data_IF_918449339846
#
_entry.id   IF_918449339846
#
_cell.length_a   1.000
_cell.length_b   1.000
_cell.length_c   1.000
_cell.angle_alpha   90.00
_cell.angle_beta   90.00
_cell.angle_gamma   90.00
#
_symmetry.space_group_name_H-M   'P 1'
#
loop_
_entity.id
_entity.type
_entity.pdbx_description
1 polymer ?
#
# COMPACT_ATOMS: atom_id res chain seq x y z
N UNK A 1 15.39 -17.94 -24.48
CA UNK A 1 15.26 -16.51 -25.39
C UNK A 1 13.65 -17.20 -26.05
N UNK A 2 12.76 -15.93 -25.27
CA UNK A 2 11.18 -16.32 -25.88
C UNK A 2 10.76 -15.10 -26.09
N UNK A 3 10.55 -14.56 -27.36
CA UNK A 3 10.30 -13.13 -27.66
C UNK A 3 8.58 -12.94 -28.17
N UNK A 4 7.64 -14.05 -27.58
CA UNK A 4 6.27 -14.45 -28.15
C UNK A 4 5.48 -12.81 -27.18
N UNK A 5 5.70 -12.33 -26.15
CA UNK A 5 5.25 -11.09 -26.01
C UNK A 5 5.49 -9.82 -26.16
N UNK A 6 6.68 -9.52 -26.51
CA UNK A 6 6.91 -8.50 -27.66
C UNK A 6 6.26 -8.07 -28.86
N UNK A 7 6.53 -8.90 -29.37
CA UNK A 7 5.53 -8.91 -31.02
C UNK A 7 3.98 -9.14 -30.56
N UNK A 8 3.33 -9.27 -29.82
CA UNK A 8 2.06 -9.17 -30.04
C UNK A 8 1.46 -7.71 -29.68
N UNK A 9 2.59 -6.76 -28.57
CA UNK A 9 2.30 -5.67 -27.80
C UNK A 9 2.49 -4.42 -29.01
N UNK A 10 3.40 -4.63 -30.01
CA UNK A 10 3.91 -3.99 -31.21
C UNK A 10 2.68 -4.29 -32.33
N UNK A 11 2.31 -5.45 -32.32
CA UNK A 11 1.24 -5.63 -33.33
C UNK A 11 -0.53 -4.90 -32.86
N UNK A 12 -0.68 -4.93 -31.65
CA UNK A 12 -1.23 -4.35 -30.88
C UNK A 12 -1.49 -2.66 -31.27
N UNK A 13 -0.31 -2.04 -31.33
CA UNK A 13 -0.13 -0.44 -31.59
C UNK A 13 0.11 0.02 -32.97
N UNK A 14 0.15 -1.08 -33.87
CA UNK A 14 -0.43 -1.15 -35.33
C UNK A 14 -1.41 -1.10 -35.57
N UNK A 15 -2.08 -2.41 -34.49
CA UNK A 15 -3.96 -2.57 -34.47
C UNK A 15 -4.46 -1.21 -33.96
N UNK A 16 -3.93 -0.46 -33.21
CA UNK A 16 -4.86 0.47 -32.45
C UNK A 16 -4.16 2.08 -33.06
N UNK A 17 -3.51 2.19 -33.83
CA UNK A 17 -3.87 3.40 -34.85
C UNK A 17 -4.04 2.72 -36.10
N UNK A 18 -4.21 1.63 -36.00
CA UNK A 18 -5.14 0.81 -37.49
C UNK A 18 -6.59 0.97 -36.99
N UNK A 19 -6.94 0.61 -36.25
CA UNK A 19 -8.09 0.99 -35.60
C UNK A 19 -8.86 2.34 -35.71
N UNK A 20 -7.64 3.54 -35.22
CA UNK A 20 -8.72 5.04 -35.19
C UNK A 20 -8.22 5.24 -36.84
N UNK A 21 -7.29 4.64 -37.68
CA UNK A 21 -6.92 5.21 -39.15
C UNK A 21 -7.87 4.37 -40.16
N UNK A 22 -8.66 2.94 -39.54
CA UNK A 22 -9.16 2.21 -40.56
C UNK A 22 -10.58 2.23 -39.96
N UNK A 23 -10.74 2.90 -38.80
CA UNK A 23 -12.46 3.13 -38.60
C UNK A 23 -13.11 3.88 -39.64
N UNK A 24 -14.13 3.40 -40.04
CA UNK A 24 -15.58 4.12 -41.10
C UNK A 24 -16.06 5.34 -39.50
N UNK A 25 -15.56 5.28 -38.26
CA UNK A 25 -15.88 6.24 -37.19
C UNK A 25 -16.09 7.58 -37.72
N UNK A 26 -16.67 8.22 -37.82
CA UNK A 26 -17.02 9.31 -37.60
C UNK A 26 -17.63 10.00 -36.59
N UNK A 27 -17.26 11.44 -36.44
CA UNK A 27 -18.06 12.27 -35.46
C UNK A 27 -19.45 12.36 -35.30
N UNK A 28 -20.01 12.19 -36.25
CA UNK A 28 -21.40 11.94 -36.18
C UNK A 28 -22.30 10.77 -36.18
N UNK A 29 -21.52 9.74 -36.30
CA UNK A 29 -21.93 8.55 -35.54
C UNK A 29 -22.35 8.53 -33.82
N UNK A 30 -23.91 8.18 -33.31
CA UNK A 30 -24.20 8.42 -32.51
C UNK A 30 -23.52 7.86 -31.28
N UNK A 31 -22.85 6.78 -31.64
CA UNK A 31 -21.95 6.26 -30.68
C UNK A 31 -20.59 7.59 -30.09
N UNK A 32 -19.58 8.53 -31.23
CA UNK A 32 -19.56 8.98 -30.64
C UNK A 32 -20.21 10.28 -29.70
N UNK A 33 -21.12 10.88 -30.46
CA UNK A 33 -21.98 11.76 -29.54
C UNK A 33 -22.69 11.22 -28.22
N UNK A 34 -22.67 10.16 -28.08
CA UNK A 34 -22.96 9.56 -26.75
C UNK A 34 -22.21 9.67 -25.92
N UNK A 35 -20.59 9.30 -25.73
CA UNK A 35 -19.53 9.79 -24.93
C UNK A 35 -19.06 10.87 -24.77
N UNK A 36 -18.94 12.18 -26.26
CA UNK A 36 -18.97 13.27 -26.01
C UNK A 36 -18.46 13.60 -24.82
N UNK A 37 -19.93 14.03 -24.54
CA UNK A 37 -19.76 15.07 -22.77
C UNK A 37 -18.85 14.43 -22.06
N UNK A 38 -18.99 13.22 -21.82
CA UNK A 38 -17.80 12.40 -20.58
C UNK A 38 -16.40 12.51 -21.16
N UNK A 39 -15.89 12.62 -22.69
CA UNK A 39 -15.03 12.43 -23.03
C UNK A 39 -14.14 14.18 -22.61
N UNK A 40 -15.32 15.27 -23.00
CA UNK A 40 -14.76 16.71 -23.03
C UNK A 40 -14.41 16.85 -21.44
N UNK A 41 -15.37 16.05 -20.64
CA UNK A 41 -14.94 16.30 -19.27
C UNK A 41 -13.13 15.58 -18.78
N UNK A 42 -13.20 14.15 -19.21
CA UNK A 42 -12.07 13.75 -18.79
C UNK A 42 -10.92 13.83 -19.41
N UNK A 43 -10.82 14.44 -20.74
CA UNK A 43 -9.23 14.84 -21.35
C UNK A 43 -9.53 16.29 -21.57
N UNK A 44 -10.24 17.11 -20.64
CA UNK A 44 -9.96 18.76 -20.06
C UNK A 44 -9.94 19.55 -21.28
N UNK A 45 -10.97 19.31 -22.38
CA UNK A 45 -11.43 19.75 -23.24
C UNK A 45 -12.49 21.12 -22.67
N UNK A 46 -12.55 22.43 -23.51
CA UNK A 46 -13.08 23.40 -23.01
C UNK A 46 -14.86 23.09 -22.78
N UNK A 47 -16.04 23.29 -22.04
CA UNK A 47 -17.30 22.69 -21.48
C UNK A 47 -17.95 23.03 -22.96
N UNK A 48 -17.59 24.18 -23.92
CA UNK A 48 -18.74 24.15 -24.89
C UNK A 48 -17.70 24.15 -26.51
N UNK A 49 -16.58 23.08 -26.43
CA UNK A 49 -15.52 22.69 -27.12
C UNK A 49 -16.98 22.01 -28.33
N UNK A 50 -16.49 21.93 -29.48
CA UNK A 50 -17.49 21.83 -30.91
C UNK A 50 -17.10 20.38 -31.01
N UNK A 51 -18.57 19.24 -31.69
CA UNK A 51 -17.68 18.21 -31.94
C UNK A 51 -16.54 18.03 -32.89
N UNK A 52 -16.54 18.79 -33.84
CA UNK A 52 -15.22 19.19 -34.17
C UNK A 52 -14.08 19.33 -33.91
N UNK A 53 -13.86 20.30 -33.15
CA UNK A 53 -12.57 20.18 -32.26
C UNK A 53 -12.22 18.73 -31.02
N UNK A 54 -13.43 18.31 -30.65
CA UNK A 54 -13.11 17.38 -30.23
C UNK A 54 -12.52 16.13 -30.96
N UNK A 55 -13.24 15.34 -31.86
CA UNK A 55 -12.82 14.74 -33.22
C UNK A 55 -11.87 15.21 -33.63
N UNK A 56 -10.86 16.22 -33.55
CA UNK A 56 -9.55 16.60 -34.40
C UNK A 56 -8.56 16.42 -33.49
N UNK A 57 -8.42 16.80 -32.27
CA UNK A 57 -7.49 16.70 -31.08
C UNK A 57 -7.69 15.58 -29.79
N UNK A 58 -9.47 14.49 -30.14
CA UNK A 58 -8.73 12.98 -29.78
C UNK A 58 -8.26 12.38 -29.52
N UNK A 59 -7.67 12.09 -30.80
CA UNK A 59 -6.17 11.03 -31.23
C UNK A 59 -4.95 11.51 -30.49
N UNK A 60 -4.76 13.15 -30.36
CA UNK A 60 -4.04 13.74 -29.76
C UNK A 60 -3.82 13.35 -28.75
N UNK A 61 -4.59 13.62 -27.50
CA UNK A 61 -5.27 13.31 -26.60
C UNK A 61 -5.04 12.45 -26.34
N UNK A 62 -5.44 11.14 -26.70
CA UNK A 62 -5.17 10.11 -26.30
C UNK A 62 -3.41 9.14 -26.13
N UNK A 63 -3.54 9.36 -24.90
CA UNK A 63 -1.61 9.35 -24.73
C UNK A 63 -1.72 7.80 -24.65
N UNK A 64 -2.37 7.17 -23.67
CA UNK A 64 -2.30 5.82 -23.50
C UNK A 64 -2.61 4.96 -24.60
N UNK A 65 -3.16 4.97 -25.58
CA UNK A 65 -3.10 4.03 -27.12
C UNK A 65 -2.05 5.13 -28.30
N UNK A 66 -1.33 5.78 -28.02
CA UNK A 66 -0.44 6.31 -28.68
C UNK A 66 0.82 6.00 -28.12
N UNK A 67 1.38 5.42 -26.80
CA UNK A 67 2.16 5.60 -26.13
C UNK A 67 2.01 4.06 -25.30
N UNK A 68 3.28 2.99 -25.77
CA UNK A 68 3.49 2.05 -24.44
C UNK A 68 3.58 2.93 -23.17
N UNK A 69 2.44 2.91 -21.88
CA UNK A 69 2.32 3.38 -20.95
C UNK A 69 3.00 2.26 -19.47
N UNK A 70 2.30 3.07 -18.85
CA UNK A 70 2.23 1.88 -17.33
C UNK A 70 1.66 0.51 -17.09
N UNK A 71 2.08 -0.15 -16.67
CA UNK A 71 1.27 -1.73 -17.05
C UNK A 71 0.81 -2.21 -15.22
N UNK A 72 0.26 -2.45 -14.88
CA UNK A 72 -0.54 -2.64 -13.37
C UNK A 72 0.19 -4.22 -13.70
N UNK A 73 0.85 -3.94 -12.52
CA UNK A 73 1.67 -5.03 -11.61
C UNK A 73 1.00 -5.43 -10.50
N UNK A 74 0.55 -7.06 -10.42
CA UNK A 74 -0.28 -7.40 -9.64
C UNK A 74 0.67 -7.58 -8.48
N UNK A 75 -0.74 -7.12 -6.47
CA UNK A 75 -0.22 -6.75 -5.91
C UNK A 75 0.82 -5.56 -5.37
N UNK A 76 0.88 -4.57 -6.31
CA UNK A 76 1.73 -3.49 -6.54
C UNK A 76 1.25 -2.39 -6.72
N UNK A 77 0.42 -1.93 -5.10
CA UNK A 77 -0.61 -0.95 -5.01
C UNK A 77 -0.08 0.59 -5.61
N UNK A 78 1.48 1.32 -5.88
CA UNK A 78 2.06 2.20 -6.38
C UNK A 78 1.77 2.07 -8.28
N UNK A 79 2.06 0.75 -8.26
CA UNK A 79 1.81 0.20 -10.05
C UNK A 79 0.62 0.89 -10.26
N UNK A 80 -0.62 0.16 -9.68
CA UNK A 80 -2.22 0.56 -10.10
C UNK A 80 -2.07 1.97 -9.88
N UNK A 81 -1.34 2.53 -8.96
CA UNK A 81 -1.91 4.23 -8.51
C UNK A 81 -1.80 5.00 -9.82
N UNK A 82 0.18 4.68 -10.08
CA UNK A 82 0.66 5.46 -11.25
C UNK A 82 -0.08 4.71 -12.65
N UNK A 83 -0.39 3.86 -12.82
CA UNK A 83 -1.10 3.40 -13.93
C UNK A 83 -2.90 4.10 -13.57
N UNK A 84 -3.28 3.88 -13.01
CA UNK A 84 -4.96 4.72 -12.61
C UNK A 84 -4.77 6.19 -13.07
N UNK A 85 -3.48 7.05 -12.64
CA UNK A 85 -3.70 8.35 -13.28
C UNK A 85 -3.23 8.43 -14.69
N UNK A 86 -2.79 7.68 -15.56
CA UNK A 86 -2.92 8.20 -16.82
C UNK A 86 -4.12 7.05 -17.53
N UNK A 87 -4.65 6.10 -16.82
CA UNK A 87 -5.84 5.44 -17.88
C UNK A 87 -7.01 5.85 -17.58
N UNK A 88 -7.29 6.15 -15.98
CA UNK A 88 -8.66 6.72 -15.56
C UNK A 88 -9.19 7.64 -16.52
N UNK A 89 -8.46 9.00 -17.34
CA UNK A 89 -8.88 10.13 -18.09
C UNK A 89 -8.91 9.62 -19.08
N UNK A 90 -9.19 8.23 -19.51
CA UNK A 90 -9.06 7.86 -21.09
C UNK A 90 -9.95 6.78 -20.50
N UNK A 91 -10.76 6.24 -19.70
CA UNK A 91 -11.64 5.66 -20.11
C UNK A 91 -12.87 5.57 -20.83
N UNK A 92 -13.77 7.01 -20.55
CA UNK A 92 -14.62 6.82 -21.68
C UNK A 92 -14.51 6.70 -23.50
N UNK A 93 -13.17 7.36 -23.59
CA UNK A 93 -12.46 7.10 -24.90
C UNK A 93 -12.42 5.46 -24.76
N UNK A 94 -11.74 5.05 -24.25
CA UNK A 94 -11.60 3.66 -24.49
C UNK A 94 -12.63 2.99 -24.38
N UNK A 95 -13.79 3.05 -23.98
CA UNK A 95 -15.29 2.31 -24.10
C UNK A 95 -15.80 3.00 -24.78
N UNK A 96 -15.75 4.21 -25.77
CA UNK A 96 -16.24 4.58 -26.62
C UNK A 96 -15.62 3.69 -27.96
N UNK A 97 -14.71 3.80 -28.09
CA UNK A 97 -13.63 2.80 -29.19
C UNK A 97 -14.04 1.18 -29.29
N UNK A 98 -13.76 0.71 -28.14
CA UNK A 98 -14.18 -0.87 -27.65
C UNK A 98 -16.04 -0.82 -28.13
N UNK A 99 -16.30 -0.39 -27.70
CA UNK A 99 -18.34 -0.45 -27.95
C UNK A 99 -18.12 -0.48 -29.48
N UNK A 100 -17.61 0.66 -30.40
CA UNK A 100 -17.61 0.74 -31.88
C UNK A 100 -16.99 -0.42 -32.47
N UNK A 101 -15.85 -0.79 -32.00
CA UNK A 101 -14.99 -2.21 -32.22
C UNK A 101 -15.96 -3.56 -32.32
N UNK A 102 -16.99 -3.94 -31.09
CA UNK A 102 -17.35 -4.99 -30.15
C UNK A 102 -18.92 -4.84 -30.71
N UNK A 103 -19.38 -4.01 -31.43
CA UNK A 103 -20.67 -4.17 -32.05
C UNK A 103 -21.90 -4.02 -30.61
N UNK A 104 -21.49 -3.18 -30.13
CA UNK A 104 -22.83 -2.56 -29.31
C UNK A 104 -22.75 -3.77 -28.11
N UNK A 105 -21.89 -4.78 -27.65
CA UNK A 105 -22.34 -5.26 -26.43
C UNK A 105 -22.70 -4.31 -25.20
N UNK A 106 -22.99 -4.79 -24.44
CA UNK A 106 -23.33 -3.96 -22.94
C UNK A 106 -22.19 -4.37 -22.16
N UNK A 107 -21.11 -3.48 -21.56
CA UNK A 107 -20.18 -3.72 -20.33
C UNK A 107 -21.23 -3.55 -19.37
N UNK A 108 -22.26 -2.85 -18.64
CA UNK A 108 -23.10 -2.91 -17.77
C UNK A 108 -23.72 -4.24 -17.33
N UNK A 109 -23.78 -5.03 -18.69
CA UNK A 109 -24.75 -6.47 -18.00
C UNK A 109 -24.33 -6.72 -17.22
N UNK A 110 -24.53 -7.74 -16.33
CA UNK A 110 -24.28 -8.74 -15.32
C UNK A 110 -23.38 -9.56 -15.03
N UNK A 111 -22.06 -9.03 -14.64
CA UNK A 111 -20.44 -9.30 -15.46
C UNK A 111 -20.73 -10.89 -14.33
N UNK A 112 -20.21 -11.90 -14.85
CA UNK A 112 -20.04 -13.02 -14.49
C UNK A 112 -18.26 -12.26 -14.11
N UNK A 113 -18.12 -13.32 -12.79
CA UNK A 113 -16.24 -13.26 -12.15
C UNK A 113 -15.67 -12.84 -13.44
N UNK A 114 -15.14 -12.28 -13.16
CA UNK A 114 -13.51 -12.20 -14.32
C UNK A 114 -12.75 -13.33 -14.24
N UNK A 115 -12.19 -14.07 -14.11
CA UNK A 115 -11.74 -15.17 -14.08
C UNK A 115 -12.51 -16.36 -15.06
N UNK A 116 -13.92 -15.94 -14.92
CA UNK A 116 -14.90 -16.76 -16.14
C UNK A 116 -15.03 -15.89 -17.10
N UNK A 117 -14.94 -14.65 -17.61
CA UNK A 117 -15.20 -13.84 -18.24
C UNK A 117 -13.73 -13.98 -19.24
N UNK A 118 -12.63 -14.11 -18.56
CA UNK A 118 -11.39 -14.26 -19.12
C UNK A 118 -11.36 -15.75 -19.77
N UNK A 119 -11.64 -16.56 -19.37
CA UNK A 119 -11.89 -18.12 -20.65
C UNK A 119 -13.07 -17.65 -21.52
N UNK A 120 -13.76 -16.98 -21.45
CA UNK A 120 -14.71 -17.16 -22.17
C UNK A 120 -15.21 -16.23 -23.24
N UNK A 121 -14.11 -15.04 -23.42
CA UNK A 121 -14.11 -14.02 -24.73
C UNK A 121 -12.40 -13.97 -24.74
N UNK A 122 -12.90 -13.32 -25.72
CA UNK A 122 -11.35 -12.89 -26.67
C UNK A 122 -10.89 -11.26 -26.02
N UNK A 123 -9.87 -10.91 -26.24
CA UNK A 123 -9.16 -9.77 -25.50
C UNK A 123 -9.60 -8.73 -25.80
N UNK A 124 -10.08 -7.69 -26.78
CA UNK A 124 -10.71 -6.96 -26.78
C UNK A 124 -12.22 -6.96 -26.32
N UNK A 125 -12.72 -7.56 -26.77
CA UNK A 125 -14.61 -7.63 -25.87
C UNK A 125 -14.53 -8.06 -24.31
N UNK A 126 -12.96 -8.94 -23.60
CA UNK A 126 -12.86 -8.98 -22.18
C UNK A 126 -12.35 -7.46 -21.73
N UNK A 127 -11.77 -6.80 -22.77
CA UNK A 127 -11.34 -5.58 -22.33
C UNK A 127 -12.31 -4.51 -22.11
N UNK A 128 -13.42 -4.84 -23.16
CA UNK A 128 -14.54 -3.92 -23.24
C UNK A 128 -15.84 -4.14 -21.72
N UNK A 129 -15.98 -5.54 -21.72
CA UNK A 129 -16.53 -5.99 -20.27
C UNK A 129 -16.20 -5.39 -19.32
N UNK A 130 -14.63 -5.23 -19.21
CA UNK A 130 -13.57 -4.40 -17.68
C UNK A 130 -14.45 -3.00 -17.63
N UNK A 131 -15.02 -2.17 -19.07
CA UNK A 131 -15.16 -0.91 -18.90
C UNK A 131 -16.73 -0.93 -18.26
N UNK A 132 -17.04 -1.07 -17.47
CA UNK A 132 -18.67 -1.12 -17.09
C UNK A 132 -18.44 0.19 -16.13
N UNK A 133 -20.15 0.79 -15.96
CA UNK A 133 -20.17 1.95 -15.33
C UNK A 133 -19.20 1.62 -13.26
N UNK A 134 -19.46 0.59 -12.96
CA UNK A 134 -19.28 -0.07 -12.19
C UNK A 134 -17.40 -0.21 -11.37
N UNK A 135 -17.06 -0.01 -12.75
CA UNK A 135 -15.71 -0.01 -13.05
C UNK A 135 -14.66 1.11 -12.79
N UNK A 136 -15.66 1.95 -13.65
CA UNK A 136 -15.31 3.18 -13.69
C UNK A 136 -15.51 3.98 -12.41
N UNK A 137 -16.68 3.56 -11.65
CA UNK A 137 -17.06 4.24 -10.19
C UNK A 137 -16.25 3.67 -8.49
N UNK A 138 -16.10 2.13 -9.02
CA UNK A 138 -15.03 1.82 -7.88
C UNK A 138 -13.37 2.14 -7.83
N UNK A 139 -13.18 2.24 -9.11
CA UNK A 139 -11.71 2.73 -9.76
C UNK A 139 -11.35 4.22 -9.53
N UNK A 140 -11.95 5.16 -9.84
CA UNK A 140 -12.44 6.02 -9.31
C UNK A 140 -12.00 6.46 -7.97
N UNK A 141 -13.48 6.29 -7.30
CA UNK A 141 -13.48 5.93 -5.60
C UNK A 141 -11.94 5.32 -4.97
N UNK A 142 -11.49 4.35 -5.37
CA UNK A 142 -9.89 3.76 -4.94
C UNK A 142 -8.84 5.01 -5.52
N UNK A 143 -9.07 5.42 -6.74
CA UNK A 143 -8.08 6.17 -6.98
C UNK A 143 -7.81 7.51 -5.72
N UNK A 144 -8.86 7.92 -5.86
CA UNK A 144 -9.15 9.44 -5.09
C UNK A 144 -9.04 9.05 -3.53
N UNK A 145 -9.66 8.28 -2.70
CA UNK A 145 -9.63 7.92 -1.70
C UNK A 145 -8.30 7.01 -0.99
N UNK A 146 -7.55 6.35 -1.90
CA UNK A 146 -6.07 6.09 -1.52
C UNK A 146 -5.11 7.02 -1.91
N UNK A 147 -5.27 8.16 -2.04
CA UNK A 147 -4.46 9.19 -2.71
C UNK A 147 -3.43 9.58 -1.53
N UNK A 148 -4.38 9.98 -0.30
CA UNK A 148 -3.67 10.47 1.21
C UNK A 148 -2.89 9.19 1.61
N UNK A 149 -2.98 8.35 1.86
CA UNK A 149 -2.26 6.91 2.19
C UNK A 149 -1.10 6.90 1.05
N UNK A 150 -1.20 7.30 -0.40
CA UNK A 150 -0.19 6.59 -1.38
C UNK A 150 0.99 8.33 -1.12
N UNK A 151 0.31 9.35 -0.81
CA UNK A 151 1.14 10.64 -0.35
C UNK A 151 2.29 10.65 0.69
N UNK A 152 1.49 9.96 2.00
CA UNK A 152 2.42 9.24 2.98
C UNK A 152 3.10 8.44 2.61
N UNK A 153 2.83 7.34 2.05
CA UNK A 153 4.06 6.17 1.92
C UNK A 153 4.87 6.51 0.60
N UNK A 154 4.74 7.50 -0.12
CA UNK A 154 5.90 8.47 -0.81
C UNK A 154 6.71 8.92 0.19
N UNK A 155 6.39 9.82 0.97
CA UNK A 155 7.14 10.70 1.80
C UNK A 155 7.89 9.57 2.43
N UNK A 156 7.38 8.66 3.13
CA UNK A 156 8.48 7.89 4.48
C UNK A 156 8.63 7.31 3.26
N UNK A 157 9.00 6.25 2.41
CA UNK A 157 9.93 5.74 1.20
C UNK A 157 11.13 6.81 1.12
N UNK A 158 10.37 8.19 0.73
CA UNK A 158 11.63 9.00 0.31
C UNK A 158 12.54 9.94 1.77
N UNK A 159 12.21 9.53 2.75
CA UNK A 159 12.77 10.48 4.16
C UNK A 159 12.92 9.69 5.20
N UNK A 160 12.63 8.29 5.14
CA UNK A 160 12.87 7.59 5.77
C UNK A 160 13.84 5.91 5.80
N UNK A 161 15.12 6.36 5.26
CA UNK A 161 16.45 5.29 4.61
C UNK A 161 16.71 4.64 5.61
N UNK A 162 17.57 5.42 6.80
CA UNK A 162 18.42 4.36 7.97
C UNK A 162 17.37 4.17 9.27
N UNK A 163 17.89 3.61 9.62
CA UNK A 163 17.12 3.27 11.25
C UNK A 163 16.95 4.41 12.36
N UNK A 164 18.11 5.50 11.86
CA UNK A 164 18.03 6.75 12.73
C UNK A 164 17.18 7.78 11.85
N UNK A 165 16.61 7.50 10.52
CA UNK A 165 15.48 8.19 10.56
C UNK A 165 14.36 7.30 11.09
N UNK A 166 14.29 6.27 10.77
CA UNK A 166 12.77 5.25 11.58
C UNK A 166 12.93 5.82 12.83
N UNK A 167 13.89 5.79 13.91
CA UNK A 167 14.46 6.47 15.01
C UNK A 167 13.35 8.00 15.12
N UNK A 168 14.14 8.81 14.65
CA UNK A 168 13.39 9.92 14.35
C UNK A 168 11.66 10.17 14.25
N UNK A 169 11.19 9.08 12.96
CA UNK A 169 10.25 9.32 12.63
C UNK A 169 9.15 8.69 14.04
N UNK A 170 9.76 7.45 14.76
CA UNK A 170 9.00 7.12 15.37
C UNK A 170 8.71 8.19 17.25
N UNK A 171 10.02 8.41 17.48
CA UNK A 171 9.78 9.94 18.42
C UNK A 171 8.86 10.96 17.98
N UNK A 172 9.15 11.67 16.72
CA UNK A 172 7.65 12.28 15.80
C UNK A 172 6.48 11.63 16.77
N UNK A 173 5.95 10.44 15.81
CA UNK A 173 4.51 10.23 16.13
C UNK A 173 4.71 9.78 17.73
N UNK A 174 5.05 9.44 18.51
CA UNK A 174 5.37 9.22 20.15
C UNK A 174 5.15 10.58 21.09
N UNK A 175 5.27 11.82 20.27
CA UNK A 175 5.42 12.82 21.64
C UNK A 175 3.90 12.81 21.59
N UNK A 176 3.47 13.49 22.77
CA UNK A 176 2.18 13.50 23.06
C UNK A 176 1.02 13.96 21.95
N UNK A 177 0.06 13.06 21.65
CA UNK A 177 -0.98 12.90 20.70
C UNK A 177 -0.39 13.18 19.36
N UNK A 178 0.83 13.17 18.88
CA UNK A 178 0.92 13.77 16.99
C UNK A 178 0.73 12.75 16.07
N UNK A 179 0.66 11.49 16.98
CA UNK A 179 0.42 10.31 15.64
C UNK A 179 -1.09 10.61 15.21
N UNK A 180 -1.85 11.09 16.00
CA UNK A 180 -3.16 10.79 15.91
C UNK A 180 -3.68 12.28 14.82
N UNK A 181 -2.73 13.06 14.78
CA UNK A 181 -2.65 14.52 14.34
C UNK A 181 -1.96 14.48 12.20
N UNK A 182 -1.43 13.68 12.14
CA UNK A 182 -0.78 12.86 10.88
C UNK A 182 -1.49 13.69 9.72
N UNK A 183 -0.99 14.30 8.84
CA UNK A 183 -1.20 14.89 7.59
C UNK A 183 -2.40 13.94 7.11
N UNK A 184 -2.18 12.63 6.64
CA UNK A 184 -2.57 11.71 5.74
C UNK A 184 -4.09 11.40 6.40
N UNK A 185 -3.85 11.36 8.14
CA UNK A 185 -4.82 10.86 8.42
C UNK A 185 -6.09 12.19 8.65
N UNK A 186 -5.65 13.68 8.75
CA UNK A 186 -6.71 14.70 8.40
C UNK A 186 -7.07 14.67 6.53
N UNK A 187 -6.62 14.39 6.08
CA UNK A 187 -6.46 14.46 4.43
C UNK A 187 -7.87 13.33 4.50
N UNK A 188 -7.21 11.85 4.65
CA UNK A 188 -8.69 11.23 4.75
C UNK A 188 -10.09 11.32 5.58
N UNK A 189 -9.94 11.95 6.30
CA UNK A 189 -10.83 12.51 7.38
C UNK A 189 -12.02 13.88 6.72
N UNK A 190 -10.59 14.40 5.75
CA UNK A 190 -11.41 16.03 4.71
C UNK A 190 -11.56 15.44 3.46
N UNK A 191 -11.95 14.49 3.30
CA UNK A 191 -12.66 13.27 1.95
C UNK A 191 -13.59 13.48 2.62
N UNK A 192 -14.47 13.23 3.47
CA UNK A 192 -15.56 13.20 3.88
C UNK A 192 -16.16 14.29 4.66
N UNK A 193 -15.71 15.23 4.49
CA UNK A 193 -16.03 16.90 5.17
C UNK A 193 -16.72 17.59 3.56
N UNK A 194 -17.53 18.63 4.18
CA UNK A 194 -17.68 19.51 2.41
C UNK A 194 -16.24 20.47 2.08
N UNK A 195 -15.14 20.53 2.17
CA UNK A 195 -13.85 20.81 2.09
C UNK A 195 -13.51 19.90 0.72
N UNK A 196 -13.21 18.57 1.28
CA UNK A 196 -13.19 17.16 0.34
C UNK A 196 -14.17 16.83 -0.53
N UNK A 197 -15.47 17.10 -0.45
CA UNK A 197 -16.26 16.62 -1.70
C UNK A 197 -16.12 17.51 -3.03
N UNK A 198 -15.09 18.41 -3.11
CA UNK A 198 -14.90 19.09 -4.96
C UNK A 198 -13.77 17.73 -5.24
N UNK A 199 -13.35 17.07 -4.61
CA UNK A 199 -11.98 16.29 -5.20
C UNK A 199 -12.80 15.07 -5.82
N UNK A 200 -14.05 15.00 -5.61
CA UNK A 200 -15.18 13.98 -6.03
C UNK A 200 -16.10 14.91 -7.61
N UNK A 201 -16.08 15.87 -7.81
CA UNK A 201 -17.00 16.68 -8.49
C UNK A 201 -16.75 16.21 -10.08
N UNK A 202 -15.68 15.31 -10.28
CA UNK A 202 -15.63 14.92 -11.75
C UNK A 202 -16.32 13.79 -11.94
N UNK A 203 -16.33 12.78 -10.87
CA UNK A 203 -16.91 11.56 -10.46
C UNK A 203 -18.26 11.79 -10.60
N UNK A 204 -18.82 12.76 -9.71
CA UNK A 204 -20.41 12.61 -9.34
C UNK A 204 -21.41 13.21 -10.70
N UNK A 205 -20.59 14.19 -11.32
CA UNK A 205 -21.49 13.79 -12.92
C UNK A 205 -21.58 12.75 -13.64
N UNK A 206 -20.63 11.58 -13.98
CA UNK A 206 -20.75 10.61 -14.24
C UNK A 206 -21.45 9.20 -13.30
N UNK A 207 -21.87 9.51 -12.37
CA UNK A 207 -22.22 8.21 -11.73
C UNK A 207 -23.81 8.49 -11.86
N UNK A 208 -24.26 6.85 -11.76
CA UNK A 208 -25.85 6.06 -12.16
C UNK A 208 -26.62 6.78 -10.68
N UNK A 209 -25.61 6.24 -9.50
CA UNK A 209 -25.93 6.16 -8.03
C UNK A 209 -25.36 7.23 -7.28
N UNK A 210 -25.58 8.42 -6.96
CA UNK A 210 -25.30 8.84 -6.42
C UNK A 210 -24.80 8.41 -4.74
N UNK A 211 -25.62 8.29 -4.49
CA UNK A 211 -26.15 7.58 -3.00
C UNK A 211 -25.30 6.57 -2.78
N UNK A 212 -25.22 5.37 -3.86
CA UNK A 212 -24.40 4.13 -3.71
C UNK A 212 -22.92 4.97 -4.26
N UNK A 213 -22.41 5.52 -4.88
CA UNK A 213 -20.88 6.01 -4.54
C UNK A 213 -20.63 6.58 -3.25
N UNK A 214 -21.71 7.34 -2.70
CA UNK A 214 -21.28 8.00 -1.83
C UNK A 214 -21.22 7.16 -0.59
N UNK A 215 -22.08 6.34 -0.27
CA UNK A 215 -21.63 4.71 0.74
C UNK A 215 -20.34 4.19 0.01
N UNK A 216 -20.34 4.09 -0.84
CA UNK A 216 -18.77 3.40 -1.19
C UNK A 216 -17.85 4.08 -0.58
N UNK A 217 -17.45 5.35 -1.09
CA UNK A 217 -16.64 6.42 -0.39
C UNK A 217 -16.48 6.44 1.23
N UNK A 218 -17.70 6.68 1.79
CA UNK A 218 -17.66 6.66 3.10
C UNK A 218 -17.33 5.26 3.70
N UNK A 219 -17.08 4.10 3.34
CA UNK A 219 -17.21 2.69 3.60
C UNK A 219 -15.72 2.70 3.11
N UNK A 220 -14.98 3.15 2.43
CA UNK A 220 -13.82 2.82 1.79
C UNK A 220 -13.01 3.83 3.06
N UNK A 221 -13.39 4.97 2.97
CA UNK A 221 -11.94 6.48 3.64
C UNK A 221 -12.63 5.73 5.11
N UNK A 222 -13.60 5.15 6.21
CA UNK A 222 -13.38 4.78 6.99
C UNK A 222 -13.09 3.55 7.38
N UNK A 223 -12.90 2.77 6.77
CA UNK A 223 -12.04 1.85 7.08
C UNK A 223 -10.90 1.64 6.40
N UNK A 224 -9.83 2.69 5.42
CA UNK A 224 -8.98 3.16 5.42
C UNK A 224 -8.11 3.84 6.53
N UNK A 225 -8.94 4.70 7.06
CA UNK A 225 -8.74 5.98 8.04
C UNK A 225 -8.83 4.90 9.49
N UNK A 226 -10.08 3.96 9.48
CA UNK A 226 -9.63 3.02 11.16
C UNK A 226 -7.86 1.87 10.66
N UNK A 227 -7.65 1.58 9.73
CA UNK A 227 -6.61 0.58 9.43
C UNK A 227 -5.73 1.39 9.62
N UNK A 228 -5.33 2.61 8.99
CA UNK A 228 -4.63 3.60 9.46
C UNK A 228 -4.12 4.15 11.23
N UNK A 229 -4.86 4.19 11.84
CA UNK A 229 -5.22 4.83 12.99
C UNK A 229 -4.98 3.38 13.97
N UNK A 230 -5.03 1.82 13.67
CA UNK A 230 -5.03 1.07 14.33
C UNK A 230 -3.33 0.42 13.64
N UNK A 231 -2.68 0.94 12.96
CA UNK A 231 -1.80 1.28 12.77
C UNK A 231 -0.40 2.18 13.44
N UNK A 232 -1.40 3.22 13.43
CA UNK A 232 -0.36 4.25 14.18
C UNK A 232 -0.84 4.17 15.85
N UNK A 233 -1.54 3.84 16.56
CA UNK A 233 -1.78 3.51 17.93
C UNK A 233 -0.63 2.36 18.31
N UNK A 234 -0.29 1.98 17.81
CA UNK A 234 1.35 1.28 18.53
C UNK A 234 1.85 2.71 18.94
N UNK A 235 2.19 3.40 18.66
CA UNK A 235 2.88 4.51 18.93
C UNK A 235 2.49 4.96 20.82
N UNK A 236 1.19 4.36 20.84
CA UNK A 236 0.45 5.24 22.27
C UNK A 236 1.14 4.20 23.35
N UNK A 237 2.14 2.92 22.58
CA UNK A 237 1.98 1.55 23.40
C UNK A 237 3.73 1.11 23.59
N UNK A 238 3.96 0.20 24.70
CA UNK A 238 5.18 -0.18 24.64
C UNK A 238 5.57 -0.80 23.35
N UNK A 239 6.67 -1.30 22.73
CA UNK A 239 8.00 -0.39 23.56
C UNK A 239 7.99 1.31 22.74
N UNK A 240 7.08 1.49 21.62
CA UNK A 240 7.14 2.88 21.28
C UNK A 240 7.14 3.83 22.23
N UNK A 241 6.20 4.13 22.96
CA UNK A 241 5.82 5.13 23.69
C UNK A 241 6.54 5.57 24.37
N UNK A 242 7.51 4.73 24.53
CA UNK A 242 8.97 5.01 25.50
C UNK A 242 10.07 5.58 24.83
N UNK A 243 9.51 5.46 23.18
CA UNK A 243 11.18 5.73 22.52
C UNK A 243 11.89 7.36 22.89
N UNK A 244 10.88 8.23 23.18
CA UNK A 244 11.42 9.90 24.20
C UNK A 244 12.74 9.34 24.48
N UNK A 245 13.26 8.42 25.08
CA UNK A 245 14.29 7.79 26.33
C UNK A 245 15.52 7.71 25.69
N UNK A 246 15.64 7.48 24.13
CA UNK A 246 16.45 7.14 23.08
C UNK A 246 16.58 8.59 22.48
N UNK A 247 15.62 9.44 22.60
CA UNK A 247 16.14 11.06 22.11
C UNK A 247 17.17 11.91 23.07
N UNK A 248 17.64 12.74 21.98
CA UNK A 248 18.84 13.89 22.95
C UNK A 248 17.48 14.98 23.18
N UNK A 249 16.40 15.10 23.33
CA UNK A 249 15.28 16.18 23.96
C UNK A 249 15.55 15.83 25.66
N UNK A 250 16.31 16.40 26.60
CA UNK A 250 16.32 15.95 28.00
C UNK A 250 14.63 15.73 28.86
N UNK A 251 13.41 16.88 27.54
CA UNK A 251 12.25 16.63 27.90
C UNK A 251 11.48 15.58 27.62
N UNK A 252 12.03 15.43 26.88
CA UNK A 252 11.34 14.41 25.96
C UNK A 252 11.58 13.09 26.70
N UNK A 253 13.10 12.84 26.79
CA UNK A 253 13.26 11.96 27.46
C UNK A 253 12.92 11.33 28.97
N UNK A 254 12.82 12.50 29.92
CA UNK A 254 12.35 12.27 31.24
C UNK A 254 10.78 12.17 31.14
N UNK A 255 9.86 12.62 30.35
CA UNK A 255 8.70 12.32 30.41
C UNK A 255 8.27 10.72 29.84
N UNK A 256 8.98 10.24 29.14
CA UNK A 256 9.39 9.07 28.36
C UNK A 256 9.67 7.83 29.82
N UNK A 257 10.55 8.50 30.71
CA UNK A 257 11.28 7.55 31.54
C UNK A 257 10.39 7.69 32.74
N UNK A 258 9.63 8.85 33.62
CA UNK A 258 8.41 9.32 34.03
C UNK A 258 7.53 8.00 33.56
N UNK A 259 6.96 8.11 32.52
CA UNK A 259 5.97 6.90 31.80
C UNK A 259 6.38 5.91 31.89
N UNK A 260 7.35 5.32 31.37
CA UNK A 260 7.69 3.96 31.69
C UNK A 260 7.81 3.62 33.08
N UNK A 261 8.51 4.25 34.37
CA UNK A 261 8.33 3.85 35.21
C UNK A 261 6.53 3.94 36.24
N UNK A 262 5.72 4.87 35.70
CA UNK A 262 4.66 4.92 36.14
C UNK A 262 4.22 3.54 35.52
N UNK A 263 3.81 2.82 34.30
CA UNK A 263 3.32 1.84 33.94
C UNK A 263 4.07 0.54 34.42
N UNK A 264 5.05 0.62 34.96
CA UNK A 264 5.38 -0.46 35.66
C UNK A 264 4.75 -0.48 37.22
N UNK A 265 4.94 0.87 37.69
CA UNK A 265 4.33 0.60 39.10
C UNK A 265 2.93 0.73 39.10
N UNK A 266 2.14 0.54 38.30
CA UNK A 266 0.43 0.46 38.20
C UNK A 266 0.44 -1.09 38.05
N UNK A 267 1.17 -1.84 36.94
CA UNK A 267 1.62 -3.22 36.48
C UNK A 267 1.38 -3.89 38.29
N UNK A 268 2.82 -3.48 38.53
CA UNK A 268 3.19 -4.35 40.08
C UNK A 268 1.86 -4.26 40.98
N UNK A 269 1.41 -2.93 41.23
CA UNK A 269 0.67 -2.50 42.07
C UNK A 269 -0.74 -3.77 42.32
N UNK A 270 -1.45 -3.68 40.57
CA UNK A 270 -2.69 -4.55 40.35
C UNK A 270 -2.01 -6.07 40.51
N UNK A 271 -0.36 -6.49 40.32
CA UNK A 271 -0.16 -8.23 40.52
C UNK A 271 -0.14 -8.46 41.87
N UNK A 272 -0.09 -7.50 43.00
CA UNK A 272 0.06 -7.63 44.28
C UNK A 272 -1.51 -7.52 45.00
N UNK A 273 -2.75 -7.02 44.28
CA UNK A 273 -3.80 -6.69 44.53
C UNK A 273 -4.36 -8.60 44.58
N UNK A 274 -5.20 -8.65 45.50
CA UNK A 274 -6.22 -9.70 45.73
C UNK A 274 -7.31 -9.46 44.90
N UNK A 275 -7.75 -8.62 44.56
CA UNK A 275 -9.02 -8.27 43.97
C UNK A 275 -9.10 -8.93 41.94
N UNK A 276 -9.85 -9.58 42.04
CA UNK A 276 -10.05 -10.25 40.68
C UNK A 276 -10.26 -9.33 40.00
N UNK A 277 -10.65 -8.19 40.03
CA UNK A 277 -11.18 -6.77 39.14
C UNK A 277 -9.50 -6.56 38.54
N UNK A 278 -8.87 -6.07 39.60
CA UNK A 278 -7.34 -5.96 39.40
C UNK A 278 -6.48 -6.93 38.65
N UNK A 279 -6.57 -8.50 39.07
CA UNK A 279 -5.71 -9.18 38.13
C UNK A 279 -6.10 -9.32 36.70
N UNK A 280 -7.38 -9.62 36.90
CA UNK A 280 -8.04 -8.77 35.12
C UNK A 280 -6.96 -8.22 33.95
N UNK A 281 -7.38 -6.86 35.11
CA UNK A 281 -6.56 -5.80 34.54
C UNK A 281 -4.71 -6.14 34.32
N UNK A 282 -4.24 -6.69 34.96
CA UNK A 282 -3.23 -6.90 35.24
C UNK A 282 -2.63 -7.83 34.01
N UNK A 283 -3.42 -8.49 33.70
CA UNK A 283 -3.64 -9.92 32.85
C UNK A 283 -3.93 -9.17 31.42
N UNK A 284 -4.16 -7.99 31.21
CA UNK A 284 -4.25 -7.29 30.05
C UNK A 284 -3.10 -6.39 29.47
N UNK A 285 -2.44 -5.84 30.79
CA UNK A 285 -1.52 -5.04 30.61
C UNK A 285 -0.15 -5.62 31.02
N UNK A 286 -0.10 -6.87 30.84
CA UNK A 286 1.19 -7.73 30.17
C UNK A 286 0.74 -8.16 28.96
N UNK A 287 0.09 -7.89 28.13
CA UNK A 287 -0.37 -8.37 26.96
C UNK A 287 0.74 -6.41 26.19
N UNK A 288 0.80 -5.77 26.70
CA UNK A 288 0.80 -4.27 26.71
C UNK A 288 2.58 -4.04 27.08
N UNK A 289 2.83 -4.49 28.06
CA UNK A 289 3.93 -4.43 28.49
C UNK A 289 4.96 -5.24 28.54
N UNK A 290 5.11 -6.06 27.78
CA UNK A 290 5.70 -7.58 27.19
C UNK A 290 6.96 -7.68 27.68
N UNK A 291 8.20 -9.20 28.24
CA UNK A 291 8.58 -8.98 28.73
C UNK A 291 9.93 -8.47 28.80
N UNK A 292 10.39 -7.96 27.66
CA UNK A 292 11.40 -6.92 27.36
C UNK A 292 11.11 -5.69 27.46
N UNK A 293 9.94 -5.17 27.23
CA UNK A 293 9.41 -3.88 27.69
C UNK A 293 9.40 -3.85 29.32
N UNK A 294 9.00 -4.61 29.76
CA UNK A 294 9.29 -5.04 31.60
C UNK A 294 10.59 -5.00 32.09
N UNK A 295 11.59 -5.85 31.37
CA UNK A 295 12.52 -5.70 31.92
C UNK A 295 13.41 -4.27 31.96
N UNK A 296 13.10 -3.87 30.36
CA UNK A 296 14.10 -2.16 30.00
C UNK A 296 13.18 -1.32 31.32
N UNK A 297 12.16 -1.44 31.67
CA UNK A 297 11.18 -0.37 32.97
C UNK A 297 12.03 -0.64 34.41
N UNK A 298 11.95 -2.37 34.43
CA UNK A 298 12.81 -2.74 35.91
C UNK A 298 14.40 -1.90 35.83
N UNK A 299 14.90 -2.06 34.92
CA UNK A 299 16.31 -1.39 34.51
C UNK A 299 16.43 -0.30 34.89
N UNK A 300 15.55 0.60 34.38
CA UNK A 300 15.24 1.82 34.35
C UNK A 300 15.02 2.21 35.93
N UNK A 301 13.74 1.48 36.45
CA UNK A 301 13.52 1.66 38.01
C UNK A 301 14.92 1.28 39.14
N UNK A 302 15.77 0.58 38.80
CA UNK A 302 16.67 -0.29 39.37
C UNK A 302 18.02 0.76 39.37
N UNK A 303 18.26 2.00 38.99
CA UNK A 303 18.92 2.88 38.34
C UNK A 303 20.19 2.40 37.38
N UNK A 304 19.42 1.48 36.68
CA UNK A 304 20.60 0.94 35.39
C UNK A 304 19.80 1.39 34.27
N UNK A 305 19.86 3.17 34.18
CA UNK A 305 19.21 3.67 33.16
C UNK A 305 19.95 3.19 31.77
N UNK A 306 21.46 3.02 31.84
CA UNK A 306 22.12 3.10 30.03
C UNK A 306 21.39 1.41 29.69
N UNK A 307 21.57 0.53 30.27
CA UNK A 307 20.83 -1.20 30.18
C UNK A 307 19.81 -0.87 29.54
N UNK A 308 18.49 -0.34 30.56
CA UNK A 308 17.54 0.22 30.20
C UNK A 308 17.71 0.70 28.57
N UNK A 309 17.94 1.98 28.64
CA UNK A 309 18.49 2.58 26.91
C UNK A 309 19.05 1.84 26.25
N UNK A 310 19.64 0.76 26.38
CA UNK A 310 20.71 -0.59 25.17
C UNK A 310 19.19 -1.23 24.80
N UNK A 311 18.38 -1.94 25.75
CA UNK A 311 17.37 -3.02 25.44
C UNK A 311 16.41 -1.98 25.07
N UNK A 312 16.28 -1.00 25.31
CA UNK A 312 14.89 -0.21 24.55
C UNK A 312 15.61 -0.06 22.94
N UNK A 313 16.82 0.45 22.96
CA UNK A 313 17.41 0.29 21.56
C UNK A 313 17.62 -0.68 20.56
N UNK A 314 17.35 -2.17 21.11
CA UNK A 314 17.23 -2.95 20.51
C UNK A 314 16.01 -3.41 19.80
N UNK A 315 15.26 -2.98 21.00
CA UNK A 315 13.67 -3.41 20.70
C UNK A 315 13.05 -2.41 19.34
N UNK A 316 13.51 -1.10 19.11
CA UNK A 316 13.09 -0.29 18.45
C UNK A 316 13.47 0.36 16.95
N UNK A 317 14.99 0.66 17.39
CA UNK A 317 15.91 0.72 16.63
C UNK A 317 16.83 -0.47 15.50
N UNK A 318 17.26 -1.53 16.20
CA UNK A 318 17.44 -2.71 15.76
C UNK A 318 16.44 -3.40 14.92
N UNK A 319 15.87 -3.35 13.91
CA UNK A 319 15.22 -4.34 12.81
C UNK A 319 15.75 -5.74 13.46
N UNK A 320 14.87 -6.44 13.59
CA UNK A 320 14.75 -7.62 14.05
C UNK A 320 14.86 -8.22 12.14
N UNK A 321 16.34 -8.20 12.15
CA UNK A 321 16.68 -9.20 11.10
C UNK A 321 18.34 -8.96 10.96
N UNK A 322 19.15 -10.49 10.17
CA UNK A 322 20.25 -10.09 9.76
C UNK A 322 20.35 -10.42 8.25
N UNK A 323 21.15 -9.50 7.83
CA UNK A 323 21.28 -10.16 6.25
C UNK A 323 22.18 -10.99 6.38
N UNK A 324 22.80 -11.27 7.52
CA UNK A 324 23.33 -12.26 8.21
C UNK A 324 22.38 -14.01 7.54
N UNK A 325 21.57 -13.94 8.22
CA UNK A 325 20.43 -14.76 8.55
C UNK A 325 19.99 -14.64 7.30
N UNK A 326 19.12 -13.40 6.12
CA UNK A 326 19.30 -13.81 4.70
C UNK A 326 20.43 -14.43 4.06
N UNK A 327 21.66 -14.13 4.18
CA UNK A 327 22.34 -14.79 3.33
C UNK A 327 22.63 -15.89 3.48
N UNK A 328 22.59 -16.99 4.95
CA UNK A 328 22.87 -17.81 4.98
C UNK A 328 21.68 -18.84 4.28
N UNK A 329 19.98 -17.77 4.67
CA UNK A 329 18.56 -18.44 3.85
C UNK A 329 19.14 -18.11 2.26
N UNK A 330 19.47 -17.61 1.86
CA UNK A 330 20.10 -17.61 0.14
C UNK A 330 21.23 -18.23 -0.73
N UNK A 331 22.16 -18.94 0.47
CA UNK A 331 22.87 -20.00 0.31
C UNK A 331 22.42 -21.58 0.50
N UNK A 332 21.13 -21.83 0.69
CA UNK A 332 20.64 -22.84 1.00
C UNK A 332 19.33 -22.77 -0.42
N UNK A 333 19.19 -21.59 -0.33
CA UNK A 333 18.07 -21.50 -1.85
C UNK A 333 18.78 -21.76 -3.23
N UNK A 334 19.54 -21.35 -3.14
CA UNK A 334 20.73 -21.80 -4.45
C UNK A 334 21.13 -23.16 -4.54
N UNK A 335 21.51 -23.37 -3.33
CA UNK A 335 22.02 -24.93 -3.71
C UNK A 335 20.76 -25.91 -3.86
N UNK A 336 19.62 -25.45 -3.03
CA UNK A 336 18.44 -26.60 -3.41
C UNK A 336 17.80 -25.84 -5.15
N UNK A 337 18.18 -25.18 -5.62
CA UNK A 337 17.77 -24.67 -6.58
C UNK A 337 18.23 -25.96 -7.94
N UNK A 338 19.87 -26.12 -7.68
CA UNK A 338 20.58 -27.33 -8.85
C UNK A 338 20.04 -28.61 -8.59
N UNK A 339 19.06 -28.55 -7.68
CA UNK A 339 18.87 -30.53 -6.49
C UNK A 339 17.73 -30.44 -6.51
N UNK A 340 16.33 -30.14 -8.05
CA UNK A 340 15.00 -29.73 -7.21
C UNK A 340 14.06 -30.68 -6.80
N UNK A 341 14.26 -32.07 -7.17
CA UNK A 341 13.92 -33.31 -6.54
C UNK A 341 13.78 -33.52 -5.58
N UNK A 342 15.20 -33.28 -5.19
CA UNK A 342 15.60 -34.33 -3.87
C UNK A 342 15.43 -33.13 -2.37
N UNK A 343 14.88 -33.18 -1.64
CA UNK A 343 14.38 -32.86 0.03
C UNK A 343 16.39 -32.69 0.90
N UNK A 344 16.90 -31.66 1.16
CA UNK A 344 18.17 -31.35 1.78
C UNK A 344 17.79 -31.32 3.30
N UNK A 345 18.45 -32.64 3.51
CA UNK A 345 18.73 -33.12 4.89
C UNK A 345 19.41 -31.96 5.95
N UNK A 346 19.18 -31.98 7.38
CA UNK A 346 19.42 -31.21 8.35
C UNK A 346 21.48 -30.78 8.19
N UNK A 347 21.73 -32.14 8.10
CA UNK A 347 23.15 -32.43 8.37
C UNK A 347 23.50 -31.93 6.70
N UNK A 348 22.99 -31.80 5.67
CA UNK A 348 22.81 -31.07 4.49
C UNK A 348 23.27 -29.42 4.73
N UNK A 349 21.81 -29.06 4.95
CA UNK A 349 22.18 -27.30 5.59
C UNK A 349 23.45 -27.43 6.20
N UNK A 350 23.31 -27.68 7.91
CA UNK A 350 24.25 -27.65 8.31
C UNK A 350 25.74 -27.20 7.93
N UNK A 351 25.82 -28.41 6.58
CA UNK A 351 27.56 -27.97 6.30
C UNK A 351 27.87 -27.23 5.27
N UNK A 352 26.18 -26.94 4.44
CA UNK A 352 26.26 -25.81 3.70
C UNK A 352 26.81 -24.67 4.20
N UNK A 353 25.97 -24.09 5.17
CA UNK A 353 25.84 -22.87 6.37
C UNK A 353 27.53 -23.11 6.93
N UNK A 354 28.24 -24.01 7.77
CA UNK A 354 29.61 -24.08 8.29
C UNK A 354 30.66 -24.03 7.02
N UNK A 355 30.26 -24.33 5.96
CA UNK A 355 31.05 -24.29 4.80
C UNK A 355 31.46 -22.73 4.27
N UNK A 356 30.01 -22.43 4.43
CA UNK A 356 29.69 -20.68 3.33
C UNK A 356 30.09 -20.05 4.54
N UNK A 357 31.10 -19.44 3.60
CA UNK A 357 32.22 -18.25 4.07
C UNK A 357 31.02 -17.30 4.85
N UNK A 358 29.96 -17.43 5.04
CA UNK A 358 28.60 -16.27 5.14
C UNK A 358 28.95 -15.74 6.39
N UNK A 359 29.17 -17.15 7.63
CA UNK A 359 29.67 -16.76 8.99
C UNK A 359 30.90 -16.60 9.04
N UNK A 360 31.92 -17.09 8.81
CA UNK A 360 32.96 -16.76 8.81
C UNK A 360 33.67 -15.48 8.50
N UNK A 361 33.05 -15.26 7.34
CA UNK A 361 33.30 -13.52 6.66
C UNK A 361 32.93 -12.31 7.93
N UNK A 362 32.29 -13.11 8.54
CA UNK A 362 32.02 -11.77 9.81
C UNK A 362 32.78 -12.12 10.97
N UNK A 363 33.80 -13.10 10.99
CA UNK A 363 34.10 -13.40 12.47
C UNK A 363 33.20 -13.98 13.51
N UNK A 364 32.21 -14.49 13.17
CA UNK A 364 30.75 -14.83 13.78
C UNK A 364 31.49 -16.50 14.33
N UNK A 365 31.72 -16.90 15.56
CA UNK A 365 32.07 -18.27 16.15
C UNK A 365 30.70 -19.24 15.83
N UNK A 366 30.85 -19.94 15.21
CA UNK A 366 29.39 -20.63 14.74
C UNK A 366 29.81 -22.37 15.27
N UNK A 367 30.53 -22.70 16.09
CA UNK A 367 31.08 -24.18 16.29
C UNK A 367 29.89 -24.81 16.89
N UNK A 368 29.42 -25.91 16.80
CA UNK A 368 28.04 -26.73 17.49
C UNK A 368 28.62 -26.58 18.95
N UNK A 369 27.39 -26.37 19.86
CA UNK A 369 27.74 -26.88 21.12
C UNK A 369 27.25 -28.63 21.07
N UNK A 370 28.41 -29.05 21.32
CA UNK A 370 28.12 -30.52 21.19
C UNK A 370 27.53 -30.89 22.81
N UNK A 371 26.43 -31.58 22.57
CA UNK A 371 25.60 -31.59 23.44
C UNK A 371 26.11 -33.25 23.68
N UNK A 372 26.89 -33.54 24.91
CA UNK A 372 27.00 -34.85 25.56
C UNK A 372 26.08 -35.18 26.19
#
# INVERSE_FOLDING_TARGET
MDQGSTGMAAMAYLQSLDVLVHCSFDKDLDIFRKYMPKIIQDLGFPEDASAELVWQEFPLRLTTWRIKELAVKQSRWFSWHDAASVQLPEFWSARMILEWYCGGANPDATCQQFNKMREDLGGLELAFKCLSQETFENAHVMYICSEPCRGWYSWHIEHVKTAQDNLRYQLHLSRSITWQSEWHLRELAELLSPRGWSKFNKLMISVLNPDGVAKKIFSFVTQLLGRRCASLSRHSSPPYCYVGLLGSDMASARAAGDLMISDLTALLHLEVSTMDQAQNLAADLRLTLDACSRLASMLLWDGHHEKSKALLKALLVTIPDSKCIEDCHQVVRVAQKNRGNEKMTLPAVQYLIENSKVLSQRDLQHGPEVTR
#
